data_IF_053359524436
#
_entry.id   IF_053359524436
#
_cell.length_a   1.000
_cell.length_b   1.000
_cell.length_c   1.000
_cell.angle_alpha   90.00
_cell.angle_beta   90.00
_cell.angle_gamma   90.00
#
_symmetry.space_group_name_H-M   'P 1'
#
loop_
_entity.id
_entity.type
_entity.pdbx_description
1 polymer ?
#
# COMPACT_ATOMS: atom_id res chain seq x y z
N UNK A 1 -17.41 -2.56 3.35
CA UNK A 1 -16.48 -3.91 3.52
C UNK A 1 -16.57 -4.78 5.05
N UNK A 2 -16.53 -6.10 5.29
CA UNK A 2 -16.46 -6.68 6.37
C UNK A 2 -15.47 -7.19 6.65
N UNK A 3 -14.88 -7.78 7.55
CA UNK A 3 -13.77 -7.96 8.08
C UNK A 3 -13.84 -9.59 8.56
N UNK A 4 -12.99 -10.35 8.03
CA UNK A 4 -12.41 -11.74 8.40
C UNK A 4 -11.67 -12.05 8.74
N UNK A 5 -10.65 -13.23 9.48
CA UNK A 5 -9.69 -13.70 10.02
C UNK A 5 -9.07 -15.09 9.08
N UNK A 6 -7.99 -14.91 8.41
CA UNK A 6 -7.66 -16.22 7.22
C UNK A 6 -6.04 -16.30 8.07
N UNK A 7 -5.41 -17.67 8.02
CA UNK A 7 -4.61 -17.92 8.34
C UNK A 7 -3.89 -18.57 7.28
N UNK A 8 -2.53 -18.01 6.91
CA UNK A 8 -1.92 -18.96 6.27
C UNK A 8 -1.19 -19.80 6.05
N UNK A 9 -0.76 -20.70 5.25
CA UNK A 9 0.14 -22.16 5.39
C UNK A 9 1.44 -21.72 6.60
N UNK A 10 2.38 -20.33 6.59
CA UNK A 10 3.19 -20.27 7.86
C UNK A 10 2.53 -19.76 9.00
N UNK A 11 1.68 -20.02 9.35
CA UNK A 11 0.54 -19.95 10.61
C UNK A 11 0.30 -18.48 11.11
N UNK A 12 0.64 -17.41 9.63
CA UNK A 12 -0.12 -16.10 10.08
C UNK A 12 -0.77 -15.81 10.23
N UNK A 13 -1.72 -15.46 10.92
CA UNK A 13 -3.33 -15.11 11.12
C UNK A 13 -3.52 -13.30 11.21
N UNK A 14 -3.97 -13.35 9.82
CA UNK A 14 -4.57 -12.23 8.61
C UNK A 14 -5.94 -11.98 8.93
N UNK A 15 -6.13 -10.42 9.52
CA UNK A 15 -7.39 -9.75 9.33
C UNK A 15 -7.37 -9.40 7.97
N UNK A 16 -8.77 -9.33 7.36
CA UNK A 16 -8.82 -9.13 5.98
C UNK A 16 -10.28 -8.48 6.10
N UNK A 17 -10.19 -6.80 5.43
CA UNK A 17 -11.32 -6.65 5.23
C UNK A 17 -11.96 -6.88 3.86
N UNK A 18 -12.84 -7.35 3.46
CA UNK A 18 -13.71 -7.93 2.45
C UNK A 18 -15.15 -7.68 1.36
N UNK A 19 -15.09 -7.30 0.44
CA UNK A 19 -16.39 -6.94 0.42
C UNK A 19 -16.54 -7.48 -1.28
N UNK A 20 -17.55 -6.86 -1.96
CA UNK A 20 -18.48 -7.25 -3.24
C UNK A 20 -18.14 -8.44 -3.95
N UNK A 21 -18.35 -8.47 -5.02
CA UNK A 21 -18.26 -9.80 -6.02
C UNK A 21 -17.64 -9.21 -7.57
N UNK A 22 -17.90 -10.84 -8.37
CA UNK A 22 -16.92 -10.77 -9.40
C UNK A 22 -15.43 -10.44 -9.14
N UNK A 23 -14.74 -10.27 -10.28
CA UNK A 23 -12.75 -10.56 -10.31
C UNK A 23 -12.31 -10.43 -9.01
N UNK A 24 -11.67 -11.10 -8.76
CA UNK A 24 -10.29 -10.76 -7.57
C UNK A 24 -9.58 -9.54 -7.54
N UNK A 25 -9.76 -8.63 -6.61
CA UNK A 25 -8.46 -7.56 -6.26
C UNK A 25 -8.04 -8.07 -4.58
N UNK A 26 -7.14 -7.99 -4.80
CA UNK A 26 -6.22 -7.44 -3.57
C UNK A 26 -5.40 -6.15 -3.24
N UNK A 27 -6.25 -5.72 -2.66
CA UNK A 27 -4.98 -4.40 -2.11
C UNK A 27 -3.86 -4.43 -1.10
N UNK A 28 -2.89 -4.21 -0.64
CA UNK A 28 -1.94 -3.92 -0.20
C UNK A 28 -1.81 -2.73 0.12
N UNK A 29 -1.62 -2.37 1.83
CA UNK A 29 -1.32 -1.16 2.37
C UNK A 29 -0.20 -0.43 2.42
N UNK A 30 0.06 0.69 2.33
CA UNK A 30 1.22 0.96 2.96
C UNK A 30 1.85 1.55 4.61
N UNK A 31 2.88 2.21 4.67
CA UNK A 31 3.36 1.83 6.46
C UNK A 31 2.42 2.18 7.08
N UNK A 32 1.34 3.10 6.74
CA UNK A 32 0.47 3.36 7.62
C UNK A 32 -0.63 2.77 7.98
N UNK A 33 -0.94 1.37 7.48
CA UNK A 33 -1.91 0.70 7.22
C UNK A 33 -3.26 1.09 6.79
N UNK A 34 -4.40 0.18 7.28
CA UNK A 34 -5.73 0.73 6.70
C UNK A 34 -6.00 1.85 7.38
N UNK A 35 -6.47 2.19 7.29
CA UNK A 35 -6.99 3.23 8.31
C UNK A 35 -8.79 2.84 8.61
N UNK A 36 -10.00 3.58 9.67
CA UNK A 36 -11.05 3.08 10.27
C UNK A 36 -11.68 2.86 9.44
N UNK A 37 -11.99 4.25 8.18
CA UNK A 37 -12.73 4.30 7.38
C UNK A 37 -12.15 4.22 5.89
N UNK A 38 -12.19 3.47 4.83
CA UNK A 38 -11.50 2.94 3.44
C UNK A 38 -12.75 3.22 2.43
N UNK A 39 -12.88 4.59 2.14
CA UNK A 39 -14.49 4.91 1.25
C UNK A 39 -14.01 4.15 -0.31
N UNK A 40 -12.85 4.26 -0.72
CA UNK A 40 -12.19 3.70 -1.88
C UNK A 40 -12.12 2.64 -2.16
N UNK A 41 -12.19 1.50 -0.98
CA UNK A 41 -12.42 0.07 -0.84
C UNK A 41 -13.68 -0.27 -1.34
N UNK A 42 -14.92 0.52 -0.15
CA UNK A 42 -16.07 0.29 -0.87
C UNK A 42 -17.22 0.37 -2.10
N UNK A 43 -16.19 1.71 -2.57
CA UNK A 43 -16.77 2.10 -3.71
C UNK A 43 -15.66 1.15 -4.96
N UNK A 44 -14.69 0.21 -5.09
CA UNK A 44 -14.18 -0.81 -5.68
C UNK A 44 -15.23 -2.12 -5.59
N UNK A 45 -15.35 -2.18 -4.10
CA UNK A 45 -16.10 -3.88 -4.07
C UNK A 45 -17.22 -3.41 -4.95
N UNK A 46 -18.05 -2.50 -5.59
CA UNK A 46 -19.57 -2.25 -5.98
C UNK A 46 -19.10 -3.28 -7.46
N UNK A 47 -18.02 -3.49 -7.98
CA UNK A 47 -17.43 -3.70 -8.99
C UNK A 47 -16.08 -5.27 -9.08
N UNK A 48 -15.77 -5.20 -7.95
CA UNK A 48 -14.66 -6.41 -7.45
C UNK A 48 -15.12 -6.95 -6.49
N UNK A 49 -14.85 -8.37 -6.04
CA UNK A 49 -14.15 -8.70 -5.17
C UNK A 49 -13.06 -8.60 -4.45
N UNK A 50 -13.29 -7.49 -3.70
CA UNK A 50 -12.13 -6.60 -2.77
C UNK A 50 -11.89 -7.63 -1.50
N UNK A 51 -9.85 -7.81 -1.48
CA UNK A 51 -9.60 -8.29 -0.54
C UNK A 51 -8.75 -7.22 0.19
N UNK A 52 -8.45 -6.85 1.27
CA UNK A 52 -7.82 -5.93 1.80
C UNK A 52 -7.23 -6.39 3.29
N UNK A 53 -6.27 -7.22 3.00
CA UNK A 53 -5.42 -7.92 4.25
C UNK A 53 -4.73 -6.84 4.84
N UNK A 54 -4.28 -6.93 5.90
CA UNK A 54 -3.46 -5.98 7.01
C UNK A 54 -2.47 -7.23 7.17
N UNK A 55 -1.19 -6.86 7.05
CA UNK A 55 0.21 -7.27 7.25
C UNK A 55 0.42 -7.38 9.09
N UNK A 56 0.86 -8.39 9.13
CA UNK A 56 1.07 -8.71 10.31
C UNK A 56 2.30 -7.75 11.44
N UNK A 57 1.53 -7.40 12.73
CA UNK A 57 1.96 -6.03 13.30
C UNK A 57 1.10 -4.92 12.88
N UNK A 58 -0.07 -5.26 12.13
CA UNK A 58 -1.13 -3.88 11.64
C UNK A 58 -2.62 -4.85 12.41
N UNK A 59 -3.48 -3.94 13.01
CA UNK A 59 -4.73 -4.31 13.10
C UNK A 59 -4.16 -5.54 14.11
N UNK A 60 -5.03 -6.05 14.47
CA UNK A 60 -5.06 -7.42 14.59
C UNK A 60 -4.91 -8.76 13.94
N UNK A 61 -3.72 -8.57 12.91
CA UNK A 61 -2.76 -9.53 12.08
C UNK A 61 -1.93 -10.10 13.12
N UNK A 62 -1.13 -11.43 13.44
CA UNK A 62 -0.04 -11.54 14.01
C UNK A 62 0.74 -12.55 13.12
N UNK A 63 1.75 -12.59 13.42
CA UNK A 63 2.97 -13.10 12.37
C UNK A 63 4.29 -12.38 12.29
N UNK A 64 4.83 -11.42 13.08
CA UNK A 64 5.07 -10.22 12.92
C UNK A 64 6.99 -10.91 12.76
N UNK A 65 7.34 -11.82 13.32
CA UNK A 65 8.35 -12.92 13.28
C UNK A 65 8.61 -13.80 12.41
N UNK A 66 7.79 -13.74 11.65
CA UNK A 66 8.16 -15.06 10.27
C UNK A 66 8.08 -13.87 8.95
N UNK A 67 8.45 -12.49 8.57
CA UNK A 67 8.60 -11.28 8.23
C UNK A 67 9.79 -10.73 8.88
N UNK A 68 11.06 -11.24 8.04
CA UNK A 68 12.28 -10.74 8.68
C UNK A 68 12.98 -9.47 7.55
N UNK A 69 12.68 -9.94 6.22
CA UNK A 69 12.93 -9.00 5.00
C UNK A 69 12.08 -9.06 3.72
N UNK A 70 12.65 -7.86 2.81
CA UNK A 70 11.95 -8.16 1.03
C UNK A 70 11.11 -9.40 0.58
N UNK A 71 11.82 -10.67 0.43
CA UNK A 71 11.57 -11.77 0.22
C UNK A 71 10.74 -12.30 1.42
N UNK A 72 10.10 -12.44 2.66
CA UNK A 72 9.76 -13.04 3.50
C UNK A 72 8.24 -11.86 3.41
N UNK A 73 8.34 -10.89 2.97
CA UNK A 73 6.87 -9.87 2.83
C UNK A 73 6.18 -10.13 1.84
N UNK A 74 7.29 -10.70 0.14
CA UNK A 74 6.83 -11.02 -0.97
C UNK A 74 5.99 -12.52 -0.94
N UNK A 75 6.24 -13.52 -0.37
CA UNK A 75 5.84 -14.64 0.20
C UNK A 75 5.07 -14.53 1.04
N UNK A 76 4.66 -14.11 1.78
CA UNK A 76 4.09 -13.49 2.86
C UNK A 76 2.67 -12.93 1.94
N UNK A 77 2.77 -12.21 0.77
CA UNK A 77 1.78 -11.68 0.04
C UNK A 77 1.05 -12.78 -0.71
N UNK A 78 1.88 -13.55 -1.39
CA UNK A 78 1.49 -14.79 -2.12
C UNK A 78 0.58 -15.82 -1.28
N UNK A 79 1.38 -16.57 0.16
CA UNK A 79 0.79 -17.42 1.19
C UNK A 79 -1.05 -16.68 1.31
N UNK A 80 -0.79 -15.23 1.56
CA UNK A 80 -2.38 -14.82 1.62
C UNK A 80 -3.36 -14.78 0.25
N UNK A 81 -2.76 -14.49 -1.08
CA UNK A 81 -3.33 -14.42 -2.04
C UNK A 81 -4.32 -15.92 -2.34
N UNK A 82 -3.30 -17.14 -1.78
CA UNK A 82 -3.49 -18.60 -1.29
C UNK A 82 -4.66 -19.00 -0.45
N UNK A 83 -4.04 -18.40 0.73
CA UNK A 83 -5.05 -18.58 1.99
C UNK A 83 -6.27 -18.07 1.43
N UNK A 84 -6.72 -16.82 0.68
CA UNK A 84 -8.05 -16.58 0.21
C UNK A 84 -8.86 -17.32 -1.15
N UNK A 85 -8.04 -17.86 -1.42
CA UNK A 85 -8.35 -18.70 -2.66
C UNK A 85 -8.74 -17.93 -4.12
N UNK A 86 -7.71 -17.75 -4.14
CA UNK A 86 -7.22 -16.16 -5.33
C UNK A 86 -6.76 -16.51 -6.22
N UNK A 87 -7.29 -16.86 -7.55
CA UNK A 87 -5.95 -16.86 -8.77
C UNK A 87 -5.94 -15.48 -9.73
N UNK A 88 -4.68 -15.30 -10.11
CA UNK A 88 -4.46 -13.53 -11.22
C UNK A 88 -5.12 -12.49 -10.36
N UNK A 89 -5.67 -12.41 -9.11
CA UNK A 89 -5.76 -11.22 -8.99
C UNK A 89 -5.78 -9.86 -9.78
N UNK A 90 -6.22 -9.10 -9.59
CA UNK A 90 -6.23 -7.58 -10.01
C UNK A 90 -5.01 -7.13 -8.46
N UNK A 91 -3.71 -7.07 -9.11
CA UNK A 91 -3.37 -6.40 -7.80
C UNK A 91 -2.91 -4.86 -7.37
N UNK A 92 -3.46 -4.22 -6.83
CA UNK A 92 -3.30 -3.03 -6.35
C UNK A 92 -2.58 -2.86 -5.07
N UNK A 93 -1.08 -2.11 -5.02
CA UNK A 93 -0.35 -1.96 -4.23
C UNK A 93 0.17 -0.21 -3.65
N UNK A 94 0.06 0.20 -2.55
CA UNK A 94 -0.20 1.88 -1.82
C UNK A 94 1.04 1.65 -1.43
N UNK A 95 2.04 2.62 -1.79
CA UNK A 95 3.45 3.04 -1.18
C UNK A 95 4.29 1.94 -0.69
N UNK A 96 4.56 1.26 0.49
CA UNK A 96 5.32 0.31 0.60
C UNK A 96 4.48 -1.15 0.50
N UNK A 97 3.08 -1.06 0.34
CA UNK A 97 2.02 -2.45 -0.72
C UNK A 97 2.29 -2.70 -1.96
N UNK A 98 2.49 -1.07 -2.46
CA UNK A 98 3.42 -0.94 -3.92
C UNK A 98 4.63 -1.95 -4.48
N UNK A 99 5.55 -1.57 -3.65
CA UNK A 99 6.71 -2.14 -3.55
C UNK A 99 6.53 -3.35 -3.44
N UNK A 100 5.81 -4.12 -2.19
CA UNK A 100 5.63 -5.71 -2.27
C UNK A 100 4.64 -5.80 -3.48
N UNK A 101 3.50 -5.26 -4.15
CA UNK A 101 2.82 -5.82 -5.16
C UNK A 101 4.09 -5.92 -6.42
N UNK A 102 5.38 -4.79 -6.64
CA UNK A 102 5.75 -4.97 -7.86
C UNK A 102 6.98 -6.57 -7.50
N UNK A 103 7.31 -6.33 -6.11
CA UNK A 103 8.08 -8.26 -6.03
C UNK A 103 7.17 -8.88 -6.04
N UNK A 104 6.04 -8.82 -5.70
CA UNK A 104 5.15 -10.28 -6.16
C UNK A 104 5.19 -10.36 -7.79
N UNK A 105 4.86 -9.62 -8.55
CA UNK A 105 4.52 -9.47 -9.77
C UNK A 105 5.54 -10.21 -10.64
N UNK A 106 6.69 -9.58 -10.05
CA UNK A 106 8.48 -10.30 -10.29
C UNK A 106 8.82 -11.46 -10.21
N UNK A 107 8.55 -11.58 -8.96
CA UNK A 107 8.41 -12.76 -8.80
C UNK A 107 7.88 -14.32 -9.20
N UNK A 108 6.62 -13.87 -9.28
CA UNK A 108 5.11 -14.76 -9.99
C UNK A 108 5.12 -14.34 -11.50
N UNK A 109 5.15 -13.58 -12.27
CA UNK A 109 4.18 -13.25 -12.99
C UNK A 109 3.56 -13.47 -13.90
N UNK A 110 3.30 -14.80 -13.51
CA UNK A 110 1.90 -15.61 -14.39
C UNK A 110 0.88 -15.05 -13.38
N UNK A 111 1.16 -15.19 -12.39
CA UNK A 111 0.13 -15.24 -11.30
C UNK A 111 -0.74 -13.80 -11.02
N UNK A 112 -0.08 -13.07 -12.06
CA UNK A 112 -0.93 -11.21 -11.26
C UNK A 112 -1.73 -11.06 -12.70
N UNK A 113 -3.20 -10.82 -12.39
CA UNK A 113 -3.78 -10.24 -14.27
C UNK A 113 -3.69 -8.95 -14.40
N UNK A 114 -3.39 -8.16 -13.67
CA UNK A 114 -3.13 -6.79 -13.97
C UNK A 114 -2.26 -6.05 -12.60
N UNK A 115 -1.45 -5.29 -12.73
CA UNK A 115 -1.10 -4.57 -11.72
C UNK A 115 -1.37 -3.14 -11.31
N UNK A 116 -2.01 -2.65 -10.21
CA UNK A 116 -2.16 -1.30 -10.42
C UNK A 116 -0.67 -0.47 -8.81
N UNK A 117 -0.15 0.33 -9.48
CA UNK A 117 0.91 0.66 -8.12
C UNK A 117 0.30 2.21 -8.39
N UNK A 118 0.33 2.02 -6.71
CA UNK A 118 -0.19 3.64 -6.23
C UNK A 118 1.14 4.67 -5.81
N UNK A 119 1.42 5.57 -5.84
CA UNK A 119 2.76 6.18 -5.42
C UNK A 119 3.51 5.15 -4.00
N UNK A 120 4.28 4.18 -5.24
CA UNK A 120 5.16 3.10 -4.72
C UNK A 120 6.46 3.70 -4.34
N UNK A 121 6.94 2.65 -3.33
CA UNK A 121 8.24 2.60 -2.74
C UNK A 121 9.10 1.21 -4.08
N UNK A 122 10.51 1.49 -3.33
CA UNK A 122 10.95 0.40 -3.76
C UNK A 122 12.40 0.70 -4.97
N UNK A 123 12.38 2.27 -5.28
CA UNK A 123 12.96 2.43 -6.16
C UNK A 123 13.78 3.29 -5.11
N UNK A 124 14.95 3.68 -5.74
CA UNK A 124 15.92 5.32 -5.16
C UNK A 124 16.56 5.72 -6.26
N UNK A 125 16.27 7.09 -5.76
CA UNK A 125 16.81 8.16 -6.74
C UNK A 125 17.94 9.35 -5.95
N UNK A 126 19.33 9.16 -6.03
CA UNK A 126 19.92 9.92 -5.17
C UNK A 126 19.64 11.55 -5.52
N UNK A 127 19.26 11.95 -6.47
CA UNK A 127 19.52 13.49 -6.85
C UNK A 127 18.15 13.72 -6.08
N UNK A 128 16.62 13.14 -5.77
CA UNK A 128 15.45 13.38 -5.51
C UNK A 128 15.06 12.25 -4.13
N UNK A 129 15.62 11.98 -2.77
CA UNK A 129 15.45 10.95 -1.97
C UNK A 129 14.25 10.90 -1.48
N UNK A 130 13.43 9.96 -1.35
CA UNK A 130 12.68 9.86 -0.23
C UNK A 130 12.62 10.27 0.84
N UNK A 131 11.77 11.15 1.25
CA UNK A 131 12.18 11.67 2.35
C UNK A 131 12.17 10.62 3.82
N UNK A 132 12.44 10.85 4.74
CA UNK A 132 13.15 9.96 5.73
C UNK A 132 11.81 9.99 7.16
N UNK A 133 10.86 9.23 6.89
CA UNK A 133 9.30 9.18 7.90
C UNK A 133 10.17 8.79 9.37
N UNK A 134 10.86 8.02 9.44
CA UNK A 134 11.59 7.68 10.36
C UNK A 134 12.39 8.46 11.63
N UNK A 135 13.43 9.94 10.64
CA UNK A 135 13.43 10.64 11.57
C UNK A 135 12.66 12.03 11.71
N UNK A 136 11.12 11.88 11.77
CA UNK A 136 10.29 12.65 11.60
C UNK A 136 8.95 12.17 12.97
N UNK A 137 8.28 13.19 13.25
CA UNK A 137 7.80 13.26 14.86
C UNK A 137 6.20 12.91 13.78
N UNK A 138 5.06 11.69 13.95
CA UNK A 138 3.53 11.95 13.56
C UNK A 138 2.99 13.01 13.18
N UNK A 139 2.95 14.00 13.99
CA UNK A 139 2.29 15.22 13.92
C UNK A 139 3.14 16.02 12.38
N UNK A 140 4.40 15.49 11.69
CA UNK A 140 4.76 16.36 11.00
C UNK A 140 4.20 15.26 9.45
N UNK A 141 3.78 13.89 9.37
CA UNK A 141 3.62 13.09 8.52
C UNK A 141 2.05 14.24 7.46
N UNK A 142 1.14 15.11 8.21
CA UNK A 142 0.31 15.41 7.47
C UNK A 142 0.70 16.56 5.96
N UNK A 143 2.28 17.04 6.02
CA UNK A 143 2.76 18.30 5.46
C UNK A 143 3.21 17.31 4.42
N UNK A 144 3.99 15.94 4.73
CA UNK A 144 4.38 15.08 3.53
C UNK A 144 3.40 14.04 2.82
N UNK A 145 2.79 13.55 3.30
CA UNK A 145 1.42 12.79 3.03
C UNK A 145 0.65 12.73 2.06
N UNK A 146 -0.07 14.48 2.38
CA UNK A 146 -1.47 15.08 2.08
C UNK A 146 -1.00 15.89 1.25
N UNK A 147 -2.02 16.65 0.34
CA UNK A 147 -2.06 17.93 -0.59
C UNK A 147 -2.88 19.02 0.57
N UNK A 148 -3.66 18.43 1.20
CA UNK A 148 -4.31 19.20 2.42
C UNK A 148 -3.55 18.58 3.81
N UNK A 149 -2.92 18.98 4.05
CA UNK A 149 -2.46 18.94 5.73
C UNK A 149 -3.45 18.93 6.61
N UNK A 150 -3.89 19.62 6.46
CA UNK A 150 -5.27 19.89 7.59
C UNK A 150 -5.74 18.44 7.55
N UNK A 151 -6.69 18.44 6.18
CA UNK A 151 -8.05 17.15 6.28
C UNK A 151 -6.94 16.09 6.77
N UNK A 152 -5.85 15.92 6.05
CA UNK A 152 -4.42 14.73 6.20
C UNK A 152 -4.66 14.66 7.81
N UNK A 153 -4.19 15.45 8.48
CA UNK A 153 -4.16 15.29 10.33
C UNK A 153 -5.32 15.05 10.79
N UNK A 154 -6.65 15.28 9.99
CA UNK A 154 -7.60 14.44 10.65
C UNK A 154 -8.15 13.28 10.67
N UNK A 155 -7.64 12.74 9.22
CA UNK A 155 -7.74 11.39 8.89
C UNK A 155 -6.81 10.36 9.60
N UNK A 156 -5.65 10.84 9.89
CA UNK A 156 -4.68 9.76 10.91
C UNK A 156 -4.91 10.23 12.07
N UNK A 157 -5.69 11.17 12.29
CA UNK A 157 -6.16 10.86 14.06
C UNK A 157 -7.08 10.24 14.07
N UNK A 158 -8.14 9.91 12.91
CA UNK A 158 -9.24 9.57 13.22
C UNK A 158 -10.22 10.25 14.39
N UNK A 159 -9.85 11.17 14.49
CA UNK A 159 -10.82 12.40 15.46
C UNK A 159 -10.04 12.60 17.24
N UNK A 160 -9.37 11.55 16.80
CA UNK A 160 -8.73 10.90 18.21
C UNK A 160 -8.22 12.70 19.32
N UNK A 161 -8.83 12.33 20.42
CA UNK A 161 -8.73 13.70 21.47
C UNK A 161 -7.42 13.26 22.19
N UNK A 162 -6.28 14.08 21.99
CA UNK A 162 -4.69 14.00 22.24
C UNK A 162 -4.92 14.68 23.35
N UNK A 163 -5.78 15.10 24.60
CA UNK A 163 -5.59 15.82 25.58
C UNK A 163 -6.05 14.22 26.50
N UNK A 164 -6.45 13.09 26.32
CA UNK A 164 -6.46 12.54 26.89
C UNK A 164 -5.16 11.40 26.93
N UNK A 165 -4.71 11.21 27.69
CA UNK A 165 -3.01 10.76 27.82
C UNK A 165 -3.95 9.16 27.54
N UNK A 166 -4.59 8.35 27.80
CA UNK A 166 -4.61 7.17 26.94
C UNK A 166 -4.70 7.00 25.78
N UNK A 167 -5.87 7.87 24.89
CA UNK A 167 -5.72 7.76 23.15
C UNK A 167 -4.71 8.26 22.93
N UNK A 168 -3.54 9.35 23.38
CA UNK A 168 -2.22 9.43 23.05
C UNK A 168 -1.26 8.17 23.05
N UNK A 169 -1.40 7.70 24.25
CA UNK A 169 -0.61 6.53 24.38
C UNK A 169 -0.90 5.86 23.51
N UNK A 170 -1.99 5.32 23.43
CA UNK A 170 -2.29 4.39 22.44
C UNK A 170 -2.23 4.46 20.63
N UNK A 171 -2.43 5.75 20.41
CA UNK A 171 -1.97 6.30 19.13
C UNK A 171 -0.13 6.10 18.85
N UNK A 172 0.42 6.44 19.89
CA UNK A 172 1.96 6.34 19.78
C UNK A 172 2.27 5.06 19.40
N UNK A 173 1.88 3.72 20.53
CA UNK A 173 1.97 2.71 20.53
C UNK A 173 1.57 1.64 19.55
N UNK A 174 0.52 2.09 18.46
CA UNK A 174 -0.17 1.57 17.46
C UNK A 174 1.39 1.92 16.24
N UNK A 175 1.28 3.79 16.38
CA UNK A 175 1.96 3.87 15.13
C UNK A 175 3.35 3.33 15.26
N UNK A 176 4.01 3.26 16.37
CA UNK A 176 5.61 2.51 16.80
C UNK A 176 5.58 1.48 16.09
N UNK A 177 4.52 0.51 16.48
CA UNK A 177 4.15 -1.38 15.72
C UNK A 177 4.35 -0.95 14.73
N UNK A 178 3.48 -0.21 13.96
CA UNK A 178 3.55 -0.29 12.38
C UNK A 178 4.65 0.31 11.68
N UNK A 179 5.16 1.12 12.38
CA UNK A 179 6.63 1.92 11.88
C UNK A 179 7.77 0.88 11.99
N UNK A 180 7.77 -0.24 12.85
CA UNK A 180 8.59 -1.04 13.37
C UNK A 180 8.50 -2.17 11.77
N UNK A 181 7.17 -2.49 11.90
CA UNK A 181 7.09 -3.51 10.95
C UNK A 181 7.38 -2.73 9.71
N UNK A 182 6.76 -1.76 9.22
CA UNK A 182 7.73 -1.72 7.97
C UNK A 182 8.96 -0.74 7.68
N UNK A 183 9.57 -0.79 8.92
CA UNK A 183 11.38 -0.24 9.13
C UNK A 183 12.05 -1.55 8.70
N UNK A 184 11.70 -3.12 8.67
CA UNK A 184 12.19 -3.67 8.03
C UNK A 184 12.39 -3.83 6.71
N UNK A 185 11.53 -3.37 6.09
CA UNK A 185 11.53 -3.49 4.16
C UNK A 185 12.04 -1.65 3.81
N UNK A 186 12.09 -0.64 4.12
CA UNK A 186 11.89 0.68 4.55
C UNK A 186 13.25 1.41 5.18
N UNK A 187 13.61 0.75 6.17
CA UNK A 187 14.64 1.48 6.46
C UNK A 187 15.95 1.02 6.21
N UNK A 188 17.38 1.49 6.23
CA UNK A 188 17.42 2.81 6.54
C UNK A 188 17.08 4.21 5.62
N UNK A 189 17.15 3.19 3.95
CA UNK A 189 15.99 3.37 2.61
C UNK A 189 15.19 2.35 2.00
N UNK A 190 14.19 2.97 1.42
CA UNK A 190 13.12 1.65 0.71
C UNK A 190 13.84 1.87 -0.70
N UNK A 191 15.01 1.53 -0.69
CA UNK A 191 15.96 0.36 -1.77
C UNK A 191 15.69 -0.75 -1.55
N UNK A 192 15.37 -2.10 -2.16
CA UNK A 192 15.64 -3.53 -1.65
C UNK A 192 16.00 -4.21 -3.37
N UNK A 193 16.75 -3.10 -4.55
CA UNK A 193 17.01 -3.33 -5.24
C UNK A 193 16.39 -3.28 -6.57
N UNK A 194 14.58 -3.08 -5.76
CA UNK A 194 13.64 -4.13 -6.69
C UNK A 194 13.67 -3.12 -8.16
N UNK A 195 14.68 -2.57 -8.55
CA UNK A 195 14.55 -1.96 -9.84
C UNK A 195 15.50 -2.67 -10.93
N UNK A 196 16.34 -3.98 -10.21
CA UNK A 196 16.55 -5.10 -10.83
C UNK A 196 15.87 -6.34 -11.65
N UNK A 197 14.20 -6.19 -10.82
CA UNK A 197 13.54 -6.91 -11.12
C UNK A 197 12.34 -6.50 -12.01
N UNK A 198 11.74 -5.30 -12.22
CA UNK A 198 10.99 -4.82 -12.91
C UNK A 198 11.12 -5.03 -13.87
N UNK A 199 12.23 -5.55 -14.90
CA UNK A 199 11.58 -6.36 -16.13
C UNK A 199 11.12 -7.31 -16.13
N UNK A 200 10.75 -8.35 -15.65
CA UNK A 200 10.13 -9.47 -14.83
C UNK A 200 8.62 -9.40 -14.66
N UNK A 201 8.23 -8.13 -14.36
CA UNK A 201 7.13 -7.77 -14.71
C UNK A 201 5.69 -7.95 -16.00
N UNK A 202 5.13 -8.89 -15.67
CA UNK A 202 4.56 -9.48 -17.33
C UNK A 202 3.08 -8.57 -17.41
N UNK A 203 2.58 -8.68 -16.51
CA UNK A 203 0.97 -8.04 -16.31
C UNK A 203 1.31 -6.48 -16.81
N UNK A 204 0.03 -6.23 -17.33
CA UNK A 204 -0.52 -4.90 -17.87
C UNK A 204 -0.25 -4.28 -16.23
N UNK A 205 0.47 -3.12 -16.50
CA UNK A 205 0.76 -2.16 -15.56
C UNK A 205 0.21 -1.03 -15.50
N UNK A 206 -0.55 -0.12 -14.50
CA UNK A 206 -0.88 1.10 -14.04
C UNK A 206 -0.51 1.61 -13.41
N UNK A 207 0.69 2.94 -13.06
CA UNK A 207 1.69 3.44 -12.15
C UNK A 207 0.56 4.52 -11.83
N UNK A 208 -0.16 4.97 -10.46
CA UNK A 208 -0.96 6.28 -10.31
C UNK A 208 -0.31 7.04 -9.08
N UNK A 209 -0.04 8.52 -9.63
CA UNK A 209 0.73 9.33 -8.29
C UNK A 209 0.07 10.43 -8.21
N UNK A 210 0.06 10.90 -7.33
CA UNK A 210 -0.35 12.02 -6.55
C UNK A 210 0.89 13.54 -7.48
N UNK A 211 -0.12 14.13 -7.78
CA UNK A 211 0.56 15.76 -8.16
C UNK A 211 1.57 16.07 -7.11
N UNK A 212 1.13 16.66 -6.02
CA UNK A 212 1.30 16.97 -4.51
C UNK A 212 2.60 15.63 -3.61
N UNK A 213 2.74 14.78 -3.91
CA UNK A 213 3.33 13.60 -3.74
C UNK A 213 4.72 14.28 -2.87
N UNK A 214 4.68 15.09 -2.00
CA UNK A 214 6.17 15.20 -1.13
C UNK A 214 6.67 14.14 -0.53
N UNK A 215 6.46 13.05 -0.19
CA UNK A 215 7.05 11.70 0.79
C UNK A 215 7.96 11.05 -0.55
N UNK A 216 7.02 10.33 -1.47
CA UNK A 216 7.81 10.12 -2.85
C UNK A 216 7.32 10.72 -4.30
N UNK A 217 8.56 11.64 -4.47
CA UNK A 217 7.96 12.86 -5.52
C UNK A 217 7.31 12.18 -7.18
N UNK A 218 7.01 12.47 -7.76
CA UNK A 218 6.45 12.18 -9.02
C UNK A 218 7.24 11.32 -9.81
N UNK A 219 8.17 11.65 -10.04
CA UNK A 219 9.49 11.41 -10.51
C UNK A 219 9.66 9.79 -10.54
N UNK A 220 9.02 9.49 -9.26
CA UNK A 220 9.25 7.73 -9.09
C UNK A 220 8.33 7.14 -10.12
N UNK A 221 6.83 8.03 -10.46
CA UNK A 221 6.33 6.94 -10.99
C UNK A 221 6.32 7.47 -12.45
N UNK A 222 7.39 7.87 -13.08
CA UNK A 222 7.60 7.85 -14.13
C UNK A 222 8.85 6.91 -14.28
N UNK A 223 9.98 6.61 -13.38
CA UNK A 223 10.62 5.50 -13.05
C UNK A 223 10.34 4.12 -12.99
N UNK A 224 9.03 4.04 -12.54
CA UNK A 224 8.28 2.65 -12.43
C UNK A 224 7.52 2.42 -14.18
N UNK A 225 7.17 3.64 -14.22
CA UNK A 225 6.55 3.32 -16.10
C UNK A 225 7.36 2.91 -16.72
N UNK A 226 8.78 3.50 -16.92
CA UNK A 226 9.60 3.42 -17.80
C UNK A 226 10.36 2.08 -17.89
N UNK A 227 10.59 1.53 -15.93
CA UNK A 227 11.27 0.48 -16.00
C UNK A 227 10.29 -1.17 -16.20
N UNK A 228 8.87 -0.53 -16.16
CA UNK A 228 8.21 -1.59 -16.47
C UNK A 228 7.75 -1.91 -18.39
N UNK A 229 7.50 -3.14 -18.98
CA UNK A 229 7.45 -3.04 -20.31
C UNK A 229 5.88 -2.22 -20.38
N UNK A 230 5.52 -1.51 -20.86
CA UNK A 230 4.25 -1.44 -21.45
C UNK A 230 3.21 -0.52 -20.27
N UNK A 231 3.90 -0.18 -19.64
CA UNK A 231 3.27 0.53 -18.11
C UNK A 231 2.88 1.92 -18.74
N UNK A 232 1.56 2.05 -18.05
CA UNK A 232 1.07 3.45 -17.78
C UNK A 232 1.18 4.57 -16.64
N UNK A 233 1.29 5.37 -16.81
CA UNK A 233 1.34 6.68 -15.74
C UNK A 233 0.27 7.41 -15.57
N UNK A 234 -0.66 7.79 -14.65
CA UNK A 234 -1.41 8.41 -14.46
C UNK A 234 -1.60 9.68 -13.35
N UNK A 235 -1.30 10.94 -13.16
CA UNK A 235 -0.84 11.39 -12.19
C UNK A 235 -2.11 12.44 -11.89
N UNK A 236 -2.91 12.34 -10.40
CA UNK A 236 -4.51 13.02 -10.20
C UNK A 236 -3.91 14.11 -9.38
N UNK A 237 -4.59 15.26 -9.82
CA UNK A 237 -4.27 16.60 -9.37
C UNK A 237 -4.73 16.80 -7.66
N UNK A 238 -4.42 17.53 -6.83
CA UNK A 238 -4.97 17.57 -5.86
C UNK A 238 -4.83 16.76 -4.95
N UNK A 239 -3.86 15.42 -5.10
CA UNK A 239 -3.34 14.42 -4.41
C UNK A 239 -1.91 14.65 -4.24
N UNK A 240 -1.52 13.77 -2.79
CA UNK A 240 -0.45 13.89 -2.51
C UNK A 240 -0.29 12.34 -2.24
N UNK A 241 0.75 12.17 -1.25
CA UNK A 241 0.95 10.51 -1.36
C UNK A 241 -0.28 9.24 -0.77
N UNK A 242 -0.99 9.66 -0.26
CA UNK A 242 -2.32 9.49 -0.06
C UNK A 242 -3.63 9.73 -1.25
N UNK A 243 -3.16 9.10 -1.91
CA UNK A 243 -4.17 9.06 -3.67
C UNK A 243 -5.64 8.35 -3.21
N UNK A 244 -5.61 7.46 -2.95
CA UNK A 244 -6.74 6.62 -2.21
C UNK A 244 -7.76 7.87 -1.95
N UNK A 245 -7.55 8.29 -0.48
CA UNK A 245 -7.72 8.70 0.09
C UNK A 245 -8.38 10.29 -0.39
N UNK A 246 -7.27 10.66 -0.86
CA UNK A 246 -7.67 12.13 -0.96
C UNK A 246 -8.69 12.37 -2.37
N UNK A 247 -8.56 11.42 -3.05
CA UNK A 247 -9.27 11.38 -4.18
C UNK A 247 -9.64 10.00 -4.72
N UNK A 248 -10.65 9.55 -3.80
CA UNK A 248 -11.23 7.89 -4.04
C UNK A 248 -11.54 7.53 -5.33
N UNK A 249 -12.90 8.59 -5.57
CA UNK A 249 -13.89 8.79 -6.91
C UNK A 249 -12.78 9.09 -7.87
N UNK A 250 -12.12 9.27 -8.28
CA UNK A 250 -10.78 9.50 -9.19
C UNK A 250 -10.15 8.60 -9.81
N UNK A 251 -9.59 7.70 -7.89
CA UNK A 251 -8.69 6.63 -8.02
C UNK A 251 -9.78 5.80 -8.43
N UNK A 252 -10.84 5.47 -7.80
CA UNK A 252 -11.43 4.27 -8.26
C UNK A 252 -11.74 4.20 -9.60
N UNK A 253 -11.92 5.30 -10.32
CA UNK A 253 -12.75 5.09 -11.88
C UNK A 253 -11.19 5.49 -12.91
N UNK A 254 -10.30 5.88 -12.38
CA UNK A 254 -9.04 5.21 -12.69
C UNK A 254 -8.55 3.92 -13.05
N UNK A 255 -8.84 3.40 -11.90
CA UNK A 255 -8.03 1.97 -11.69
C UNK A 255 -9.39 0.89 -12.40
N UNK A 256 -10.55 1.18 -12.18
CA UNK A 256 -11.79 0.82 -12.78
C UNK A 256 -11.51 0.79 -14.38
N UNK A 257 -11.55 1.73 -14.79
CA UNK A 257 -11.03 2.59 -16.81
C UNK A 257 -9.62 1.27 -17.10
N UNK A 258 -8.82 0.78 -16.08
CA UNK A 258 -7.76 0.35 -16.40
C UNK A 258 -8.12 -1.21 -16.49
N UNK A 259 -8.72 -1.56 -15.38
CA UNK A 259 -9.19 -3.03 -14.85
C UNK A 259 -10.33 -3.85 -15.99
N UNK A 260 -11.18 -2.94 -16.43
CA UNK A 260 -11.95 -3.45 -17.18
C UNK A 260 -13.22 -3.95 -16.76
#
# INVERSE_FOLDING_TARGET
MKPRTIETKRGARVRVLEGGTGKPLVFLHGAGGLFAENPFLDRLAERYRVFAPELPGYGESTGETLLEDMLDFTLHGWDVVAALGVERPLLVGHSMGGMIAAEMAALCPRDVAKLVLVASTGLWIPEQPIADLYAMLPFEYPRLLFHDPDAGAALLTAGADFSNLEALAAFYIENSRRMAMAGKILFPIPNRRLAKRLYRVTAETLVVWGKSDRLVPPVYGERFRDAIAGARLVVIDEAGHMVPYEQPDVFVSVVSGFAG
#
